data_IF_617648358202
#
_entry.id   IF_617648358202
#
_cell.length_a   1.000
_cell.length_b   1.000
_cell.length_c   1.000
_cell.angle_alpha   90.00
_cell.angle_beta   90.00
_cell.angle_gamma   90.00
#
_symmetry.space_group_name_H-M   'P 1'
#
loop_
_entity.id
_entity.type
_entity.pdbx_description
1 polymer ?
#
# COMPACT_ATOMS: atom_id res chain seq x y z
N UNK A 1 10.34 -1.26 -26.15
CA UNK A 1 9.84 -2.68 -25.69
C UNK A 1 8.85 -2.89 -26.86
N UNK A 2 8.44 -4.52 -26.99
CA UNK A 2 7.34 -4.65 -28.20
C UNK A 2 6.28 -4.74 -27.07
N UNK A 3 4.85 -4.68 -28.08
CA UNK A 3 3.48 -4.50 -27.89
C UNK A 3 2.99 -5.77 -27.16
N UNK A 4 3.32 -6.59 -27.31
CA UNK A 4 3.35 -8.20 -26.83
C UNK A 4 3.73 -8.45 -25.48
N UNK A 5 4.94 -7.80 -25.54
CA UNK A 5 5.55 -7.83 -23.90
C UNK A 5 5.03 -6.82 -23.20
N UNK A 6 4.26 -5.54 -23.85
CA UNK A 6 3.71 -4.47 -22.77
C UNK A 6 2.64 -4.93 -21.96
N UNK A 7 1.83 -5.92 -23.57
CA UNK A 7 0.22 -6.27 -22.56
C UNK A 7 0.18 -7.66 -21.54
N UNK A 8 1.73 -8.18 -22.18
CA UNK A 8 1.75 -9.31 -21.30
C UNK A 8 2.56 -9.26 -20.01
N UNK A 9 2.61 -8.50 -19.65
CA UNK A 9 3.49 -7.36 -18.23
C UNK A 9 2.23 -6.62 -17.73
N UNK A 10 1.15 -6.28 -18.29
CA UNK A 10 -0.03 -5.43 -18.13
C UNK A 10 -0.88 -6.63 -17.20
N UNK A 11 -0.42 -8.02 -17.29
CA UNK A 11 -1.53 -9.06 -17.15
C UNK A 11 -2.25 -9.50 -18.03
N UNK A 12 -2.64 -9.23 -19.18
CA UNK A 12 -3.65 -9.58 -20.06
C UNK A 12 -3.61 -10.80 -20.86
N UNK A 13 -2.59 -11.79 -20.50
CA UNK A 13 -2.04 -12.93 -21.01
C UNK A 13 -0.80 -13.60 -21.40
N UNK A 14 -0.64 -14.52 -20.91
CA UNK A 14 0.61 -15.07 -21.70
C UNK A 14 0.85 -14.42 -22.89
N UNK A 15 2.16 -14.38 -23.03
CA UNK A 15 2.78 -13.62 -24.67
C UNK A 15 1.97 -14.57 -25.94
N UNK A 16 1.68 -16.07 -26.17
CA UNK A 16 1.18 -16.69 -26.67
C UNK A 16 -0.08 -15.99 -26.50
N UNK A 17 -0.64 -16.02 -25.50
CA UNK A 17 -2.12 -15.18 -25.74
C UNK A 17 -2.42 -14.26 -26.12
N UNK A 18 -1.63 -12.83 -25.37
CA UNK A 18 -1.20 -11.65 -26.17
C UNK A 18 -1.24 -12.14 -28.02
N UNK A 19 -0.14 -12.40 -28.14
CA UNK A 19 -0.06 -12.80 -29.62
C UNK A 19 -1.23 -12.76 -30.54
N UNK A 20 -2.03 -13.65 -30.29
CA UNK A 20 -3.40 -14.33 -30.61
C UNK A 20 -4.48 -12.92 -30.36
N UNK A 21 -4.64 -12.33 -28.82
CA UNK A 21 -5.40 -11.33 -29.13
C UNK A 21 -4.95 -9.66 -30.03
N UNK A 22 -4.24 -9.97 -29.96
CA UNK A 22 -3.11 -8.76 -31.30
C UNK A 22 -4.07 -9.43 -32.97
N UNK A 23 -3.33 -10.38 -32.73
CA UNK A 23 -3.75 -11.17 -34.24
C UNK A 23 -5.39 -11.00 -34.67
N UNK A 24 -6.40 -10.89 -33.56
CA UNK A 24 -7.75 -10.82 -33.88
C UNK A 24 -8.36 -9.60 -33.81
N UNK A 25 -7.13 -8.24 -33.59
CA UNK A 25 -8.12 -6.99 -33.96
C UNK A 25 -8.59 -6.51 -32.62
N UNK A 26 -8.06 -7.09 -31.29
CA UNK A 26 -8.28 -6.88 -29.98
C UNK A 26 -7.84 -5.67 -29.34
N UNK A 27 -6.70 -5.05 -30.21
CA UNK A 27 -5.75 -4.07 -29.41
C UNK A 27 -5.96 -2.80 -30.74
N UNK A 28 -5.92 -2.08 -30.51
CA UNK A 28 -5.95 -0.71 -31.48
C UNK A 28 -5.77 0.79 -31.00
N UNK A 29 -5.50 1.52 -32.11
CA UNK A 29 -4.94 2.75 -31.50
C UNK A 29 -6.45 3.19 -31.12
N UNK A 30 -6.12 4.94 -30.20
CA UNK A 30 -7.08 5.56 -30.42
C UNK A 30 -8.01 6.22 -31.44
N UNK A 31 -7.41 5.98 -33.08
CA UNK A 31 -7.72 6.34 -34.37
C UNK A 31 -9.03 5.13 -34.29
N UNK A 32 -8.52 3.81 -34.22
CA UNK A 32 -9.49 2.93 -34.62
C UNK A 32 -8.51 1.61 -35.26
N UNK A 33 -6.87 1.89 -35.40
CA UNK A 33 -6.43 1.31 -35.96
C UNK A 33 -6.10 0.38 -35.47
N UNK A 34 -5.72 -1.19 -36.51
CA UNK A 34 -5.38 -2.17 -35.82
C UNK A 34 -4.10 -2.36 -35.53
N UNK A 35 -3.60 -2.12 -34.38
CA UNK A 35 -2.16 -2.56 -33.98
C UNK A 35 -1.90 -4.07 -34.23
N UNK A 36 -0.27 -3.73 -34.69
CA UNK A 36 0.61 -5.22 -34.96
C UNK A 36 1.41 -5.37 -33.86
N UNK A 37 1.76 -6.78 -33.59
CA UNK A 37 3.03 -7.58 -32.68
C UNK A 37 4.26 -6.49 -32.52
N UNK A 38 4.86 -5.57 -33.08
CA UNK A 38 6.02 -4.25 -33.51
C UNK A 38 5.32 -3.15 -32.88
N UNK A 39 3.88 -3.06 -33.28
CA UNK A 39 3.70 -1.82 -33.06
C UNK A 39 3.71 -1.36 -31.90
N UNK A 40 4.09 0.07 -31.11
CA UNK A 40 3.75 0.63 -30.13
C UNK A 40 4.01 2.09 -29.96
N UNK A 41 2.55 2.71 -30.09
CA UNK A 41 2.58 4.04 -29.84
C UNK A 41 2.41 4.49 -28.42
N UNK A 42 2.33 5.70 -28.08
CA UNK A 42 2.02 5.63 -26.43
C UNK A 42 1.07 5.13 -25.62
N UNK A 43 1.60 4.92 -24.50
CA UNK A 43 0.57 3.98 -23.97
C UNK A 43 -1.15 4.26 -23.63
N UNK A 44 -1.04 5.65 -23.69
CA UNK A 44 -2.61 6.38 -23.52
C UNK A 44 -3.32 6.34 -24.85
N UNK A 45 -2.65 5.96 -26.13
CA UNK A 45 -3.05 5.67 -27.28
C UNK A 45 -3.35 4.27 -27.51
N UNK A 46 -3.07 3.09 -26.75
CA UNK A 46 -3.47 2.19 -26.78
C UNK A 46 -4.76 1.35 -25.74
N UNK A 47 -5.55 1.04 -27.35
CA UNK A 47 -7.00 0.82 -26.68
C UNK A 47 -6.90 -1.13 -26.66
N UNK A 48 -7.73 -1.80 -25.21
CA UNK A 48 -8.03 -3.21 -25.35
C UNK A 48 -9.10 -3.33 -25.74
N UNK A 49 -9.83 -3.66 -26.70
CA UNK A 49 -11.30 -3.81 -26.47
C UNK A 49 -12.49 -2.98 -26.98
N UNK A 50 -11.50 -1.26 -27.07
CA UNK A 50 -12.03 -0.37 -26.82
C UNK A 50 -11.91 0.02 -25.87
N UNK A 51 -11.06 0.09 -24.81
CA UNK A 51 -10.97 0.22 -23.53
C UNK A 51 -9.31 0.56 -23.38
N UNK A 52 -9.01 1.61 -22.64
CA UNK A 52 -7.75 2.00 -22.15
C UNK A 52 -6.79 0.79 -21.78
N UNK A 53 -5.82 1.07 -21.73
CA UNK A 53 -4.99 -0.20 -21.10
C UNK A 53 -5.05 -0.02 -19.65
N UNK A 54 -4.36 -0.78 -18.40
CA UNK A 54 -4.39 -0.80 -17.39
C UNK A 54 -2.61 0.38 -17.33
N UNK A 55 -2.77 1.15 -16.16
CA UNK A 55 -1.31 1.71 -15.66
C UNK A 55 0.00 0.56 -16.00
N UNK A 56 0.47 1.95 -16.75
CA UNK A 56 1.56 1.35 -16.97
C UNK A 56 3.06 0.90 -15.93
N UNK A 57 4.11 0.16 -15.87
CA UNK A 57 5.08 0.29 -14.85
C UNK A 57 5.90 1.29 -15.39
N UNK A 58 6.52 2.29 -14.11
CA UNK A 58 6.32 1.87 -12.72
C UNK A 58 4.90 2.38 -12.38
N UNK A 59 3.62 1.05 -11.68
CA UNK A 59 2.58 2.09 -11.02
C UNK A 59 2.53 1.88 -9.55
N UNK A 60 2.29 2.84 -8.63
CA UNK A 60 1.83 3.02 -7.32
C UNK A 60 0.57 3.65 -7.08
N UNK A 61 0.01 2.79 -6.39
CA UNK A 61 -1.24 2.52 -5.61
C UNK A 61 -1.18 2.87 -4.29
N UNK A 62 -2.35 3.75 -3.98
CA UNK A 62 -3.30 3.88 -2.89
C UNK A 62 -4.28 3.19 -2.22
N UNK A 63 -4.22 2.34 -1.43
CA UNK A 63 -5.34 1.35 -1.24
C UNK A 63 -6.20 1.66 0.19
N UNK A 64 -7.09 2.40 0.90
CA UNK A 64 -7.65 2.57 1.76
C UNK A 64 -8.06 0.78 2.30
N UNK A 65 -7.21 0.45 3.28
CA UNK A 65 -7.80 -1.01 3.27
C UNK A 65 -8.62 -1.45 4.52
N UNK A 66 -9.47 -2.01 4.13
CA UNK A 66 -10.51 -2.14 4.95
C UNK A 66 -10.03 -3.58 6.13
N UNK A 67 -10.76 -3.71 7.17
CA UNK A 67 -10.62 -4.63 7.60
C UNK A 67 -10.99 -5.93 7.84
N UNK A 68 -10.21 -7.09 8.20
CA UNK A 68 -11.19 -8.79 7.27
C UNK A 68 -9.80 -8.64 6.41
N UNK A 69 -8.70 -8.19 5.83
CA UNK A 69 -8.18 -8.13 4.54
C UNK A 69 -6.72 -8.48 4.98
N UNK A 70 -6.05 -9.43 4.67
CA UNK A 70 -4.23 -9.71 4.65
C UNK A 70 -3.68 -9.02 3.69
N UNK A 71 -2.25 -8.45 3.85
CA UNK A 71 -1.24 -7.95 3.28
C UNK A 71 -0.26 -9.10 2.37
N UNK A 72 -0.80 -10.39 2.95
CA UNK A 72 0.04 -11.71 2.28
C UNK A 72 -1.07 -12.49 1.31
N UNK A 73 -0.33 -12.42 0.20
CA UNK A 73 -0.76 -13.57 -1.06
C UNK A 73 -0.64 -14.96 -0.94
N UNK A 74 -0.44 -15.09 0.67
CA UNK A 74 -0.11 -17.13 1.26
C UNK A 74 -0.80 -17.04 2.22
N UNK A 75 -1.56 -15.80 2.44
CA UNK A 75 -2.64 -16.50 3.78
C UNK A 75 -3.79 -16.46 3.41
N UNK A 76 -4.60 -17.70 4.28
CA UNK A 76 -6.23 -18.02 3.98
C UNK A 76 -6.84 -16.77 4.17
N UNK A 77 -7.66 -17.05 3.32
CA UNK A 77 -8.67 -16.16 3.41
C UNK A 77 -8.83 -14.68 2.64
N UNK A 78 -9.42 -13.20 3.05
CA UNK A 78 -9.46 -12.03 1.92
C UNK A 78 -8.23 -11.33 2.02
N UNK A 79 -7.68 -11.23 0.63
CA UNK A 79 -6.16 -10.54 0.74
C UNK A 79 -6.75 -9.11 0.14
N UNK A 80 -5.71 -8.38 0.29
CA UNK A 80 -5.86 -7.00 -0.30
C UNK A 80 -5.67 -7.06 -1.79
N UNK A 81 -5.39 -8.54 -2.27
CA UNK A 81 -5.50 -8.44 -4.15
C UNK A 81 -6.59 -8.80 -4.25
N UNK A 82 -7.59 -9.37 -3.64
CA UNK A 82 -9.22 -9.23 -3.79
C UNK A 82 -9.68 -7.90 -4.11
N UNK A 83 -9.04 -6.56 -3.11
CA UNK A 83 -10.05 -5.86 -3.60
C UNK A 83 -9.42 -4.92 -4.82
N UNK A 84 -8.54 -4.95 -6.06
CA UNK A 84 -8.12 -5.06 -6.99
C UNK A 84 -8.17 -5.76 -8.17
N UNK A 85 -8.32 -5.18 -9.47
CA UNK A 85 -8.84 -6.04 -10.60
C UNK A 85 -7.79 -6.95 -10.49
N UNK A 86 -8.78 -8.32 -10.79
CA UNK A 86 -7.85 -9.44 -11.13
C UNK A 86 -6.55 -9.27 -12.18
N UNK A 87 -6.54 -8.60 -13.05
CA UNK A 87 -5.23 -8.60 -14.26
C UNK A 87 -4.26 -7.92 -13.47
N UNK A 88 -4.30 -7.47 -12.13
CA UNK A 88 -3.52 -6.80 -11.18
C UNK A 88 -2.70 -7.97 -10.92
N UNK A 89 -3.13 -9.26 -10.68
CA UNK A 89 -2.56 -10.38 -10.06
C UNK A 89 -1.86 -11.19 -11.11
N UNK A 90 -2.14 -10.66 -11.96
CA UNK A 90 -1.08 -11.41 -13.46
C UNK A 90 0.12 -10.17 -13.88
N UNK A 91 0.44 -9.19 -13.55
CA UNK A 91 1.32 -8.38 -13.77
C UNK A 91 2.64 -8.47 -13.43
N UNK A 92 3.41 -8.09 -14.15
CA UNK A 92 4.92 -8.44 -14.00
C UNK A 92 5.62 -7.23 -14.28
N UNK A 93 6.90 -6.90 -13.54
CA UNK A 93 6.85 -7.69 -12.28
C UNK A 93 5.36 -7.16 -11.38
N UNK A 94 4.43 -8.03 -10.02
CA UNK A 94 3.85 -8.18 -9.53
C UNK A 94 3.59 -6.86 -8.28
N UNK A 95 2.15 -6.08 -8.23
CA UNK A 95 2.09 -5.42 -7.43
C UNK A 95 2.23 -5.75 -5.84
N UNK A 96 2.97 -4.82 -4.82
CA UNK A 96 3.66 -5.56 -4.01
C UNK A 96 3.07 -4.39 -2.57
N UNK A 97 2.92 -5.01 -1.51
CA UNK A 97 2.59 -3.72 -0.16
C UNK A 97 3.98 -3.26 0.53
N UNK A 98 3.86 -1.77 0.17
CA UNK A 98 4.61 -1.17 0.84
C UNK A 98 4.57 -1.09 2.61
N UNK A 99 5.49 -2.00 3.09
CA UNK A 99 4.91 -2.53 4.30
C UNK A 99 3.63 -2.98 4.86
N UNK A 100 3.47 -3.81 5.77
CA UNK A 100 1.87 -4.32 5.81
C UNK A 100 1.50 -3.72 6.92
N UNK A 101 -0.09 -3.85 7.05
CA UNK A 101 -1.17 -3.40 7.81
C UNK A 101 -1.80 -5.12 8.21
N UNK A 102 -1.48 -5.19 9.51
CA UNK A 102 -2.49 -6.37 10.42
C UNK A 102 -3.75 -6.42 9.29
N UNK A 103 -4.41 -7.76 9.70
CA UNK A 103 -5.37 -7.93 9.10
C UNK A 103 -6.86 -7.37 9.83
N UNK A 104 -6.88 -6.54 11.10
CA UNK A 104 -7.78 -5.81 11.21
C UNK A 104 -7.16 -4.41 11.91
N UNK A 105 -6.38 -4.18 11.13
CA UNK A 105 -5.48 -2.95 10.94
C UNK A 105 -6.02 -2.01 9.64
N UNK A 106 -6.90 -1.40 9.79
CA UNK A 106 -7.20 0.00 8.32
C UNK A 106 -6.12 0.80 7.93
N UNK A 107 -6.97 1.14 7.02
CA UNK A 107 -6.19 2.64 6.72
C UNK A 107 -5.50 2.62 5.48
N UNK A 108 -4.48 3.52 5.23
CA UNK A 108 -3.56 3.53 4.09
C UNK A 108 -2.71 2.62 3.85
N UNK A 109 -2.88 2.37 3.00
CA UNK A 109 -1.73 0.94 2.01
C UNK A 109 -1.49 1.36 1.02
N UNK A 110 0.21 1.54 0.73
CA UNK A 110 0.78 1.81 -0.43
C UNK A 110 1.19 0.36 -1.16
N UNK A 111 1.16 0.67 -2.62
CA UNK A 111 1.64 -0.50 -3.31
C UNK A 111 1.86 -0.33 -4.25
N UNK A 112 3.28 -0.84 -5.04
CA UNK A 112 3.83 -0.86 -5.90
C UNK A 112 4.64 -2.13 -7.15
N UNK A 113 4.61 -1.96 -8.17
CA UNK A 113 5.69 -3.20 -8.49
C UNK A 113 6.96 -2.72 -9.13
N UNK A 114 7.01 -1.59 -8.31
CA UNK A 114 8.37 -0.86 -8.52
C UNK A 114 9.42 -1.52 -6.90
N UNK A 115 9.95 -2.41 -7.14
CA UNK A 115 10.91 -2.54 -6.21
C UNK A 115 11.92 -2.37 -5.93
N UNK A 116 12.30 -0.91 -6.04
CA UNK A 116 13.18 -0.35 -5.88
C UNK A 116 12.55 0.96 -5.26
N UNK A 117 11.64 1.85 -5.36
CA UNK A 117 10.84 2.17 -4.83
C UNK A 117 10.47 1.93 -3.45
N UNK A 118 9.97 0.38 -3.56
CA UNK A 118 9.31 -0.02 -2.50
C UNK A 118 10.37 -0.45 -1.40
N UNK A 119 11.74 -0.90 -1.96
CA UNK A 119 12.99 -0.51 -0.74
C UNK A 119 13.12 0.69 -0.22
N UNK A 120 13.33 1.75 -1.26
CA UNK A 120 13.54 3.03 -0.76
C UNK A 120 12.45 3.60 0.57
N UNK A 121 11.40 3.55 0.48
CA UNK A 121 10.15 3.66 1.11
C UNK A 121 10.02 2.53 2.73
N UNK A 122 10.47 1.64 3.02
CA UNK A 122 10.58 0.81 4.18
C UNK A 122 11.50 0.57 4.39
N UNK A 123 13.01 1.16 3.83
CA UNK A 123 13.90 1.10 4.62
C UNK A 123 14.40 2.04 6.21
N UNK A 124 14.98 1.60 7.14
CA UNK A 124 14.77 2.01 8.11
C UNK A 124 15.48 3.98 7.95
N UNK A 125 16.34 4.05 7.70
CA UNK A 125 16.99 5.25 6.90
C UNK A 125 15.86 6.10 6.00
N UNK A 126 15.30 5.84 5.58
CA UNK A 126 14.15 6.57 4.62
C UNK A 126 13.91 7.99 5.68
N UNK A 127 13.22 7.94 6.99
CA UNK A 127 12.69 8.70 7.53
C UNK A 127 11.45 8.74 7.45
N UNK A 128 10.64 7.54 6.82
CA UNK A 128 9.07 7.95 5.98
C UNK A 128 8.46 7.33 7.70
N UNK A 129 7.99 8.15 8.59
CA UNK A 129 7.39 8.00 9.30
C UNK A 129 5.79 7.43 9.34
N UNK A 130 5.45 7.05 9.77
CA UNK A 130 3.64 6.36 9.93
C UNK A 130 3.14 6.88 10.72
N UNK A 131 1.80 7.33 10.87
CA UNK A 131 0.97 7.92 11.95
C UNK A 131 0.04 7.32 11.80
N UNK A 132 -0.63 6.25 13.03
CA UNK A 132 -1.49 5.82 13.01
C UNK A 132 -2.35 5.93 14.45
N UNK A 133 -4.18 6.30 14.02
CA UNK A 133 -5.24 6.39 14.68
C UNK A 133 -5.45 5.53 15.21
N UNK A 134 -5.41 5.76 16.90
CA UNK A 134 -5.65 4.49 18.00
C UNK A 134 -6.95 4.81 18.91
N UNK A 135 -7.63 3.79 18.86
CA UNK A 135 -8.87 3.78 19.30
C UNK A 135 -8.64 2.83 21.00
N UNK A 136 -8.78 2.66 22.25
CA UNK A 136 -8.52 2.40 22.41
C UNK A 136 -9.78 1.91 24.25
N UNK A 137 -9.42 0.89 24.64
CA UNK A 137 -10.04 -0.02 25.47
C UNK A 137 -10.09 0.83 26.90
N UNK A 138 -9.47 1.43 27.59
CA UNK A 138 -9.05 1.97 28.63
C UNK A 138 -9.17 3.66 28.59
N UNK A 139 -9.30 4.40 29.12
CA UNK A 139 -9.12 6.30 29.31
C UNK A 139 -7.30 6.23 29.62
N UNK A 140 -6.15 7.04 28.53
CA UNK A 140 -4.88 7.25 29.08
C UNK A 140 -4.42 7.55 30.50
N UNK A 141 -3.92 7.14 30.62
CA UNK A 141 -3.04 7.15 32.15
C UNK A 141 -2.23 8.27 32.07
N UNK A 142 -1.30 8.98 31.06
CA UNK A 142 -1.31 10.17 31.06
C UNK A 142 0.56 9.39 30.97
N UNK A 143 1.06 8.40 31.68
CA UNK A 143 2.39 8.15 31.49
C UNK A 143 2.73 7.54 30.03
N UNK A 144 2.11 7.06 29.23
CA UNK A 144 2.15 6.89 27.60
C UNK A 144 3.37 7.02 26.99
N UNK A 145 2.57 8.77 26.93
CA UNK A 145 3.79 9.64 26.07
C UNK A 145 4.84 9.44 26.00
N UNK A 146 5.58 9.78 27.71
CA UNK A 146 7.00 9.66 28.09
C UNK A 146 7.60 8.14 27.69
N UNK A 147 6.87 7.31 28.07
CA UNK A 147 6.88 5.67 28.29
C UNK A 147 7.73 5.68 26.62
N UNK A 148 6.76 5.90 25.41
CA UNK A 148 7.10 5.78 24.14
C UNK A 148 7.86 6.84 23.59
N UNK A 149 7.94 7.86 24.00
CA UNK A 149 9.18 8.72 23.37
C UNK A 149 10.62 8.25 23.93
N UNK A 150 10.25 7.77 25.09
CA UNK A 150 11.95 7.27 25.81
C UNK A 150 13.08 6.56 24.97
N UNK A 151 12.60 5.60 24.44
CA UNK A 151 13.68 4.93 23.44
C UNK A 151 14.13 3.71 23.87
N UNK A 152 13.52 3.53 25.31
CA UNK A 152 13.91 1.80 26.17
C UNK A 152 12.61 1.19 26.06
N UNK A 153 11.54 1.44 26.10
CA UNK A 153 10.42 0.81 25.37
C UNK A 153 11.32 -1.07 24.21
N UNK A 154 11.15 -2.22 25.55
CA UNK A 154 11.44 -3.23 24.90
C UNK A 154 10.06 -4.47 25.03
N UNK A 155 9.69 -4.47 23.64
CA UNK A 155 8.71 -5.48 23.77
C UNK A 155 8.86 -7.31 23.78
N UNK A 156 7.70 -7.87 24.21
CA UNK A 156 8.05 -9.03 24.85
C UNK A 156 8.70 -9.45 23.61
N UNK A 157 9.19 -10.74 24.11
CA UNK A 157 10.38 -11.50 22.76
C UNK A 157 11.05 -10.59 21.69
N UNK A 158 11.67 -9.52 22.41
CA UNK A 158 12.30 -8.37 21.67
C UNK A 158 13.59 -8.33 22.41
N UNK A 159 14.86 -8.09 21.73
CA UNK A 159 15.89 -8.35 22.65
C UNK A 159 16.48 -6.53 22.13
N UNK A 160 15.61 -5.70 21.67
CA UNK A 160 16.07 -4.03 21.23
C UNK A 160 15.14 -3.58 21.43
N UNK A 161 15.26 -2.44 22.04
CA UNK A 161 14.26 -1.64 22.53
C UNK A 161 13.64 -0.87 21.01
N UNK A 162 12.72 0.04 21.25
CA UNK A 162 11.94 0.55 20.11
C UNK A 162 12.64 1.86 19.96
N UNK A 163 12.52 2.07 18.79
CA UNK A 163 12.85 3.52 18.45
C UNK A 163 11.77 5.04 19.04
N UNK A 164 11.95 5.79 19.74
CA UNK A 164 11.27 7.04 19.95
C UNK A 164 9.65 6.66 19.21
N UNK A 165 8.55 7.20 19.40
CA UNK A 165 8.12 7.16 18.80
C UNK A 165 7.20 8.15 19.52
N UNK A 166 6.19 9.04 18.87
CA UNK A 166 5.33 9.91 19.16
C UNK A 166 3.47 9.97 19.60
N UNK A 167 2.92 10.34 20.87
CA UNK A 167 2.21 10.04 21.01
C UNK A 167 1.33 11.56 21.16
N UNK A 168 -0.07 11.59 20.63
CA UNK A 168 -0.74 12.91 20.61
C UNK A 168 -2.03 12.31 20.98
N UNK A 169 -2.39 13.22 22.29
CA UNK A 169 -3.09 12.59 22.85
C UNK A 169 -4.87 13.57 21.86
N UNK A 170 -6.19 12.21 21.47
CA UNK A 170 -7.07 13.35 20.87
C UNK A 170 -7.99 13.34 21.77
N UNK A 171 -8.31 12.10 22.47
CA UNK A 171 -9.56 12.39 23.97
C UNK A 171 -9.18 11.15 24.74
N UNK A 172 -10.21 11.06 25.90
CA UNK A 172 -9.88 10.05 26.71
C UNK A 172 -9.72 8.33 25.99
N UNK A 173 -9.81 8.13 25.62
CA UNK A 173 -9.49 6.87 24.81
C UNK A 173 -8.92 7.15 23.12
N UNK A 174 -8.41 7.98 22.88
CA UNK A 174 -8.11 8.08 21.38
C UNK A 174 -6.71 8.75 21.39
N UNK A 175 -6.07 8.01 20.32
CA UNK A 175 -4.49 8.96 20.22
C UNK A 175 -3.82 8.56 18.59
N UNK A 176 -3.21 9.61 18.28
CA UNK A 176 -2.49 9.32 17.33
C UNK A 176 -1.03 9.17 17.63
N UNK A 177 -0.24 7.90 17.22
CA UNK A 177 0.95 7.00 17.68
C UNK A 177 1.85 7.91 15.90
N UNK A 178 2.90 8.06 16.44
CA UNK A 178 4.27 8.66 14.84
C UNK A 178 5.34 7.42 15.17
N UNK A 179 5.40 6.84 14.53
CA UNK A 179 6.60 5.80 14.04
C UNK A 179 7.21 5.76 13.01
N UNK A 180 8.58 5.99 13.58
CA UNK A 180 9.97 5.83 12.50
C UNK A 180 10.40 4.59 12.03
N UNK A 181 9.78 3.33 12.83
CA UNK A 181 10.18 1.72 12.07
C UNK A 181 8.55 0.78 11.94
N UNK A 182 8.53 -0.21 11.74
CA UNK A 182 7.21 -0.78 11.74
C UNK A 182 7.97 -2.75 12.08
N UNK A 183 8.00 -2.74 13.51
CA UNK A 183 7.79 -3.84 13.99
C UNK A 183 6.22 -5.10 14.18
N UNK A 184 6.40 -6.22 14.51
CA UNK A 184 4.92 -7.08 14.59
C UNK A 184 4.30 -6.23 15.45
N UNK A 185 3.12 -5.71 15.43
CA UNK A 185 1.89 -5.07 15.72
C UNK A 185 2.59 -4.50 16.86
N UNK A 186 3.36 -3.62 16.33
CA UNK A 186 3.62 -2.47 16.86
C UNK A 186 3.11 -1.81 17.85
N UNK A 187 2.16 -0.63 17.44
CA UNK A 187 1.30 -0.08 18.19
C UNK A 187 0.59 -0.58 19.19
N UNK A 188 0.02 -1.81 18.77
CA UNK A 188 -0.92 -2.99 19.72
C UNK A 188 -0.12 -2.99 20.71
N UNK A 189 1.72 -3.72 20.67
CA UNK A 189 2.27 -4.17 22.04
C UNK A 189 3.06 -2.98 22.98
N UNK A 190 2.77 -1.67 22.16
CA UNK A 190 3.05 -0.58 23.06
C UNK A 190 2.12 -0.16 23.88
N UNK A 191 0.74 -0.50 23.58
CA UNK A 191 0.13 0.20 24.18
C UNK A 191 -0.28 -1.19 25.32
N UNK A 192 0.00 -2.32 25.04
CA UNK A 192 -0.04 -3.55 25.89
C UNK A 192 0.82 -3.26 27.27
N UNK A 193 2.29 -3.05 26.81
CA UNK A 193 3.14 -3.06 27.99
C UNK A 193 2.82 -1.41 28.33
N UNK A 194 2.48 -0.70 28.03
CA UNK A 194 1.91 0.64 29.11
C UNK A 194 0.12 -0.06 30.01
N UNK A 195 0.09 -1.16 30.00
CA UNK A 195 -1.47 -1.96 30.49
C UNK A 195 -2.73 -1.24 29.37
N UNK A 196 -2.44 -0.92 28.45
CA UNK A 196 -4.02 -0.94 27.81
C UNK A 196 -3.72 -1.69 26.40
N UNK A 197 -5.36 -1.17 25.51
CA UNK A 197 -5.63 -1.97 24.76
C UNK A 197 -6.06 -1.51 23.90
N UNK A 198 -5.70 -1.98 22.27
CA UNK A 198 -6.08 -1.34 21.34
C UNK A 198 -7.36 -1.91 20.37
N UNK A 199 -8.37 -1.67 20.72
CA UNK A 199 -9.67 -1.73 19.87
C UNK A 199 -9.70 -1.51 18.39
N UNK A 200 -9.43 -0.23 18.03
CA UNK A 200 -9.30 -0.33 16.71
C UNK A 200 -8.26 0.54 16.24
N UNK A 201 -7.42 0.28 14.85
CA UNK A 201 -6.07 0.76 14.79
C UNK A 201 -6.19 1.32 13.00
N UNK A 202 -6.11 2.31 12.63
CA UNK A 202 -6.33 2.85 11.21
C UNK A 202 -4.65 3.80 10.98
N UNK A 203 -3.84 3.26 9.83
CA UNK A 203 -3.03 4.01 9.44
C UNK A 203 -3.43 5.14 8.58
N UNK A 204 -3.20 6.31 9.02
CA UNK A 204 -3.74 7.69 8.43
C UNK A 204 -3.10 8.24 7.72
N UNK A 205 -1.67 8.03 7.69
CA UNK A 205 -0.51 8.80 7.03
C UNK A 205 1.07 8.04 6.82
N UNK A 206 1.78 7.97 5.64
CA UNK A 206 3.22 7.60 5.39
C UNK A 206 3.84 8.91 4.77
N UNK A 207 4.80 9.35 5.80
CA UNK A 207 5.48 10.52 5.52
C UNK A 207 4.50 11.86 5.96
N UNK A 208 4.31 12.40 4.41
CA UNK A 208 3.61 13.72 4.52
C UNK A 208 2.32 13.33 3.71
N UNK A 209 2.44 12.11 3.08
CA UNK A 209 1.00 11.76 2.77
C UNK A 209 0.14 11.50 3.41
N UNK A 210 -1.13 12.04 3.15
CA UNK A 210 -2.64 11.53 4.27
C UNK A 210 -3.24 10.86 3.54
N UNK A 211 -4.08 9.99 4.45
CA UNK A 211 -5.00 8.73 3.53
C UNK A 211 -6.27 10.23 2.93
N UNK A 212 -7.02 9.89 1.54
CA UNK A 212 -7.67 11.77 1.39
C UNK A 212 -8.94 10.97 2.29
N UNK A 213 -9.90 11.73 2.48
CA UNK A 213 -11.63 11.72 3.16
C UNK A 213 -12.05 10.99 2.15
N UNK A 214 -12.47 10.80 1.11
CA UNK A 214 -13.23 10.63 -0.06
C UNK A 214 -12.43 9.68 -0.51
N UNK A 215 -11.50 8.76 -0.47
CA UNK A 215 -11.12 7.36 -0.57
C UNK A 215 -11.79 6.47 0.37
N UNK A 216 -13.06 6.04 0.03
CA UNK A 216 -13.61 4.92 0.93
C UNK A 216 -12.97 3.61 1.35
N UNK A 217 -13.50 2.53 2.55
CA UNK A 217 -12.53 1.59 2.50
C UNK A 217 -12.80 0.34 1.57
N UNK A 218 -11.61 -0.03 1.02
CA UNK A 218 -11.90 -0.73 -0.30
C UNK A 218 -11.86 -0.39 -1.58
N UNK A 219 -11.19 0.67 -1.42
CA UNK A 219 -10.94 1.47 -2.40
C UNK A 219 -9.91 2.20 -2.86
N UNK A 220 -9.20 2.10 -3.94
CA UNK A 220 -7.99 2.31 -4.67
C UNK A 220 -8.06 2.87 -5.68
N UNK A 221 -6.15 4.04 -6.04
CA UNK A 221 -6.62 4.71 -6.94
C UNK A 221 -4.56 4.87 -7.39
N UNK A 222 -3.96 5.66 -8.25
CA UNK A 222 -2.94 5.51 -8.27
C UNK A 222 -2.65 6.77 -7.48
N UNK A 223 -1.33 6.97 -7.20
CA UNK A 223 -0.75 7.53 -6.70
C UNK A 223 -0.14 9.21 -8.11
N UNK A 224 -0.49 10.26 -7.72
CA UNK A 224 0.00 11.50 -8.42
C UNK A 224 1.69 11.83 -7.87
N UNK A 225 2.16 12.56 -8.76
CA UNK A 225 3.62 12.53 -9.01
C UNK A 225 4.07 13.50 -7.47
N UNK A 226 2.81 14.45 -6.85
CA UNK A 226 3.05 14.95 -5.83
C UNK A 226 2.52 14.33 -4.40
N UNK A 227 2.25 13.46 -4.53
CA UNK A 227 1.92 12.70 -3.51
C UNK A 227 3.04 11.53 -3.22
N UNK A 228 3.44 11.11 -4.01
CA UNK A 228 4.83 10.13 -4.30
C UNK A 228 6.04 10.71 -3.75
N UNK A 229 5.99 12.31 -4.23
CA UNK A 229 7.00 13.32 -3.01
C UNK A 229 6.32 13.07 -1.90
N UNK A 230 5.82 13.54 -1.44
CA UNK A 230 4.72 13.67 -0.03
C UNK A 230 5.42 12.56 1.17
N UNK A 231 5.32 11.18 0.00
CA UNK A 231 5.68 10.19 0.75
C UNK A 231 6.97 10.32 1.91
N UNK A 232 7.96 10.93 1.48
CA UNK A 232 9.45 11.76 1.56
C UNK A 232 9.25 12.80 2.44
N UNK A 233 8.18 13.62 2.63
CA UNK A 233 8.53 15.01 2.93
C UNK A 233 8.49 14.73 4.97
#
# INVERSE_FOLDING_TARGET
MKLVKLLANLGYGSRKEVQRLIRSGAVTDTAGNVLGENDLPPHDQILFRGEPLDPPFPLVIMLHKPDGYTCSSEDPGSTIYDLLPPRFAQRNPGLNPIGRLDKDTTGLLLMTDDGKLLHKIIHPKSECHKVYHAQLDRPLEGHEGELFASGTLVLNNENRPLLPAKLEVLGEKEALVTLHEGRYHQVRRMFAAAGNHVLGLKRISIGGLKLPEDLEEGDWRELTHDELRAVFA
#
